data_IF_083020646891
#
_entry.id   IF_083020646891
#
_cell.length_a   1.000
_cell.length_b   1.000
_cell.length_c   1.000
_cell.angle_alpha   90.00
_cell.angle_beta   90.00
_cell.angle_gamma   90.00
#
_symmetry.space_group_name_H-M   'P 1'
#
loop_
_entity.id
_entity.type
_entity.pdbx_description
1 polymer ?
#
# COMPACT_ATOMS: atom_id res chain seq x y z
N UNK A 1 -3.29 4.02 -19.09
CA UNK A 1 -4.50 4.83 -20.27
C UNK A 1 -5.92 4.63 -19.66
N UNK A 2 -6.15 5.74 -18.73
CA UNK A 2 -7.34 5.26 -18.03
C UNK A 2 -8.02 6.41 -18.02
N UNK A 3 -7.69 7.65 -18.40
CA UNK A 3 -8.00 9.20 -18.82
C UNK A 3 -9.04 9.06 -19.97
N UNK A 4 -9.21 8.34 -20.89
CA UNK A 4 -10.55 8.69 -21.77
C UNK A 4 -11.42 7.86 -21.30
N UNK A 5 -11.72 6.98 -20.26
CA UNK A 5 -12.88 6.37 -19.44
C UNK A 5 -14.11 7.61 -19.48
N UNK A 6 -13.21 8.20 -18.70
CA UNK A 6 -13.44 9.20 -17.98
C UNK A 6 -14.53 10.25 -18.82
N UNK A 7 -13.77 10.51 -19.44
CA UNK A 7 -14.46 11.63 -20.72
C UNK A 7 -15.63 11.35 -21.50
N UNK A 8 -15.72 9.87 -21.98
CA UNK A 8 -17.04 9.10 -22.45
C UNK A 8 -18.03 9.43 -21.03
N UNK A 9 -17.98 8.81 -19.78
CA UNK A 9 -18.75 9.01 -18.75
C UNK A 9 -19.26 10.20 -18.61
N UNK A 10 -18.19 11.43 -18.46
CA UNK A 10 -18.72 12.76 -18.39
C UNK A 10 -19.61 13.31 -19.57
N UNK A 11 -19.14 13.04 -20.94
CA UNK A 11 -19.66 13.31 -21.76
C UNK A 11 -21.75 12.60 -22.02
N UNK A 12 -21.44 11.49 -21.53
CA UNK A 12 -22.96 10.71 -20.86
C UNK A 12 -23.78 11.56 -19.94
N UNK A 13 -23.33 11.65 -18.84
CA UNK A 13 -23.35 12.59 -18.06
C UNK A 13 -24.29 13.68 -18.09
N UNK A 14 -23.40 14.55 -19.19
CA UNK A 14 -24.04 15.62 -19.64
C UNK A 14 -25.44 15.46 -20.39
N UNK A 15 -25.00 14.65 -21.66
CA UNK A 15 -26.21 14.25 -22.78
C UNK A 15 -27.15 13.97 -22.01
N UNK A 16 -27.41 12.99 -20.52
CA UNK A 16 -28.37 12.74 -19.38
C UNK A 16 -29.27 13.65 -19.33
N UNK A 17 -28.50 15.03 -18.98
CA UNK A 17 -28.90 15.92 -17.56
C UNK A 17 -29.40 16.85 -19.21
N UNK A 18 -28.93 16.74 -19.82
CA UNK A 18 -29.50 17.83 -21.10
C UNK A 18 -30.96 17.42 -21.75
N UNK A 19 -31.27 16.03 -21.85
CA UNK A 19 -32.15 14.96 -21.72
C UNK A 19 -33.06 15.33 -20.90
N UNK A 20 -32.87 15.20 -19.62
CA UNK A 20 -33.85 15.41 -18.71
C UNK A 20 -34.60 16.74 -18.26
N UNK A 21 -33.09 17.48 -19.02
CA UNK A 21 -34.16 19.16 -18.41
C UNK A 21 -35.10 19.35 -19.94
N UNK A 22 -34.53 18.99 -20.74
CA UNK A 22 -35.42 19.12 -22.36
C UNK A 22 -37.02 18.42 -22.22
N UNK A 23 -37.01 17.35 -21.68
CA UNK A 23 -38.33 16.99 -20.99
C UNK A 23 -38.65 17.80 -20.22
N UNK A 24 -38.69 18.17 -18.79
CA UNK A 24 -38.90 18.66 -18.11
C UNK A 24 -39.64 20.28 -18.71
N UNK A 25 -38.50 21.09 -18.90
CA UNK A 25 -39.18 22.65 -19.74
C UNK A 25 -40.03 21.65 -21.04
N UNK A 26 -40.13 20.90 -21.73
CA UNK A 26 -41.32 20.23 -22.44
C UNK A 26 -42.54 20.09 -21.55
N UNK A 27 -42.42 19.65 -20.70
CA UNK A 27 -43.58 19.15 -19.84
C UNK A 27 -44.04 20.62 -18.96
N UNK A 28 -43.24 21.61 -19.26
CA UNK A 28 -43.46 23.08 -18.26
C UNK A 28 -44.14 23.67 -19.24
N UNK A 29 -43.82 23.72 -20.66
CA UNK A 29 -44.32 24.60 -21.70
C UNK A 29 -45.53 23.96 -22.07
N UNK A 30 -46.30 22.72 -21.72
CA UNK A 30 -47.50 21.57 -22.08
C UNK A 30 -48.26 22.51 -20.99
N UNK A 31 -48.26 22.72 -19.44
CA UNK A 31 -48.59 23.06 -18.15
C UNK A 31 -48.98 24.34 -18.68
N UNK A 32 -48.28 25.37 -19.66
CA UNK A 32 -47.79 26.89 -19.11
C UNK A 32 -49.34 27.00 -20.59
N UNK A 33 -49.47 26.64 -21.41
CA UNK A 33 -50.07 26.04 -22.60
C UNK A 33 -51.78 25.86 -22.61
N UNK A 34 -51.59 24.84 -21.28
CA UNK A 34 -53.30 24.28 -20.44
C UNK A 34 -53.42 25.12 -19.65
N UNK A 35 -52.56 25.75 -18.71
CA UNK A 35 -53.30 27.40 -18.54
C UNK A 35 -53.62 28.18 -18.75
N UNK A 36 -52.99 28.83 -20.37
CA UNK A 36 -53.69 30.07 -21.25
C UNK A 36 -54.61 29.32 -21.64
N UNK A 37 -55.04 28.00 -22.00
CA UNK A 37 -56.20 27.53 -22.30
C UNK A 37 -57.29 28.04 -21.41
N UNK A 38 -57.13 27.32 -20.30
CA UNK A 38 -58.34 27.33 -19.07
C UNK A 38 -58.23 29.03 -18.88
N UNK A 39 -57.53 29.89 -19.03
CA UNK A 39 -57.63 31.10 -18.78
C UNK A 39 -58.60 32.02 -19.77
N UNK A 40 -58.23 31.37 -21.34
CA UNK A 40 -59.24 31.67 -22.41
C UNK A 40 -60.54 31.25 -22.49
N UNK A 41 -60.73 30.19 -21.41
CA UNK A 41 -61.68 29.72 -21.21
C UNK A 41 -62.68 30.48 -20.74
N UNK A 42 -62.12 30.94 -19.60
CA UNK A 42 -62.55 31.74 -17.97
C UNK A 42 -62.92 33.03 -18.57
N UNK A 43 -61.87 33.90 -19.35
CA UNK A 43 -62.16 35.17 -19.93
C UNK A 43 -62.77 35.46 -21.27
N UNK A 44 -63.61 33.84 -21.83
CA UNK A 44 -64.25 33.88 -22.89
C UNK A 44 -63.64 34.55 -24.35
N UNK A 45 -62.30 34.95 -23.95
CA UNK A 45 -61.41 35.35 -25.36
C UNK A 45 -60.77 34.02 -26.13
N UNK A 46 -60.24 34.09 -27.15
CA UNK A 46 -59.54 33.52 -27.77
C UNK A 46 -58.04 33.15 -27.31
N UNK A 47 -58.04 31.67 -27.44
CA UNK A 47 -56.08 31.72 -27.36
C UNK A 47 -55.21 32.22 -28.12
N UNK A 48 -55.82 32.34 -29.57
CA UNK A 48 -55.26 33.11 -30.41
C UNK A 48 -54.69 34.77 -30.28
N UNK A 49 -56.20 35.03 -29.35
CA UNK A 49 -55.60 36.48 -29.02
C UNK A 49 -55.05 36.91 -27.65
N UNK A 50 -54.69 36.16 -26.45
CA UNK A 50 -54.32 35.74 -25.49
C UNK A 50 -53.02 35.36 -25.86
N UNK A 51 -52.49 35.01 -27.25
CA UNK A 51 -50.91 34.20 -27.70
C UNK A 51 -50.56 35.49 -28.51
N UNK A 52 -51.13 36.67 -28.98
CA UNK A 52 -50.68 38.08 -29.92
C UNK A 52 -49.98 38.90 -28.93
N UNK A 53 -48.90 39.52 -29.28
CA UNK A 53 -48.20 40.09 -28.86
C UNK A 53 -49.27 41.78 -28.39
N UNK A 54 -49.10 41.98 -27.26
CA UNK A 54 -49.69 43.03 -26.91
C UNK A 54 -49.74 44.05 -27.28
N UNK A 55 -50.79 45.42 -27.81
CA UNK A 55 -50.67 46.23 -28.64
C UNK A 55 -49.31 47.30 -27.51
N UNK A 56 -49.00 48.22 -28.35
CA UNK A 56 -47.93 49.17 -27.43
C UNK A 56 -48.73 50.05 -26.62
N UNK A 57 -50.20 50.47 -26.50
CA UNK A 57 -50.60 51.03 -25.72
C UNK A 57 -51.07 50.53 -24.66
N UNK A 58 -51.27 48.83 -24.64
CA UNK A 58 -51.66 48.06 -23.78
C UNK A 58 -50.02 48.10 -22.36
N UNK A 59 -48.91 47.63 -23.08
CA UNK A 59 -47.66 48.09 -22.60
C UNK A 59 -47.53 49.43 -22.18
N UNK A 60 -47.76 50.56 -22.73
CA UNK A 60 -47.88 51.78 -21.88
C UNK A 60 -48.35 51.88 -20.89
N UNK A 61 -49.95 51.30 -20.41
CA UNK A 61 -50.81 51.52 -19.72
C UNK A 61 -50.02 50.63 -18.33
N UNK A 62 -49.94 49.24 -18.84
CA UNK A 62 -48.89 48.48 -18.03
C UNK A 62 -47.96 48.79 -17.79
N UNK A 63 -47.27 49.37 -17.69
CA UNK A 63 -45.80 50.24 -17.36
C UNK A 63 -46.11 51.54 -16.32
N UNK A 64 -47.64 52.04 -16.86
CA UNK A 64 -48.24 53.20 -15.54
C UNK A 64 -48.87 52.95 -14.72
N UNK A 65 -48.87 51.29 -14.15
CA UNK A 65 -49.70 50.99 -13.33
C UNK A 65 -48.68 50.07 -12.72
N UNK A 66 -47.68 49.57 -13.56
CA UNK A 66 -46.53 48.50 -12.97
C UNK A 66 -45.53 49.44 -12.18
N UNK A 67 -45.64 51.05 -11.66
CA UNK A 67 -44.81 51.64 -11.39
C UNK A 67 -44.54 50.77 -9.73
N UNK A 68 -43.27 50.19 -9.55
CA UNK A 68 -43.54 49.43 -8.16
C UNK A 68 -43.04 50.51 -6.97
N UNK A 69 -44.38 49.64 -6.14
CA UNK A 69 -44.30 50.74 -4.87
C UNK A 69 -43.01 50.48 -4.48
N UNK A 70 -42.41 51.64 -3.49
CA UNK A 70 -41.53 51.34 -2.49
C UNK A 70 -41.33 50.01 -1.53
N UNK A 71 -42.78 49.78 -0.68
CA UNK A 71 -42.81 48.56 -0.47
C UNK A 71 -42.58 47.27 -0.77
N UNK A 72 -43.02 47.33 -2.55
CA UNK A 72 -42.45 46.36 -3.14
C UNK A 72 -41.11 45.83 -3.45
N UNK A 73 -40.44 46.98 -3.77
CA UNK A 73 -39.05 47.24 -4.09
C UNK A 73 -38.19 46.41 -2.89
N UNK A 74 -38.78 47.08 -1.42
CA UNK A 74 -37.55 46.25 -0.43
C UNK A 74 -38.51 45.30 0.13
N UNK A 75 -39.46 44.84 -0.09
CA UNK A 75 -40.19 43.05 -0.04
C UNK A 75 -39.08 42.23 -1.21
N UNK A 76 -38.93 42.82 -2.69
CA UNK A 76 -37.99 42.43 -3.42
C UNK A 76 -36.60 41.88 -2.98
N UNK A 77 -36.06 43.69 -2.40
CA UNK A 77 -34.44 43.60 -1.87
C UNK A 77 -34.30 42.05 -0.84
N UNK A 78 -35.24 42.07 -0.23
CA UNK A 78 -35.19 41.44 1.29
C UNK A 78 -35.54 39.63 0.88
N UNK A 79 -36.04 39.60 -0.21
CA UNK A 79 -36.24 38.33 -0.66
C UNK A 79 -34.56 38.11 -1.23
N UNK A 80 -33.90 38.80 -1.94
CA UNK A 80 -32.74 39.15 -2.79
C UNK A 80 -31.74 38.24 -1.43
N UNK A 81 -31.40 39.50 -0.30
CA UNK A 81 -30.85 39.19 0.70
C UNK A 81 -30.96 37.93 1.17
N UNK A 82 -32.40 37.54 1.63
CA UNK A 82 -32.59 36.14 2.48
C UNK A 82 -32.15 34.91 1.58
N UNK A 83 -32.05 34.68 -0.23
CA UNK A 83 -31.86 33.81 -1.01
C UNK A 83 -30.29 34.27 -1.19
N UNK A 84 -29.48 35.21 -0.67
CA UNK A 84 -27.85 35.24 -0.60
C UNK A 84 -27.31 34.28 0.97
N UNK A 85 -27.62 34.67 1.64
CA UNK A 85 -27.85 34.24 2.74
C UNK A 85 -27.85 32.44 2.65
N UNK A 86 -28.57 32.24 2.39
CA UNK A 86 -29.08 30.85 2.17
C UNK A 86 -27.97 30.09 0.85
N UNK A 87 -27.46 31.08 0.09
CA UNK A 87 -26.55 30.18 -0.99
C UNK A 87 -24.93 30.59 0.20
N UNK A 88 -25.10 31.68 0.56
CA UNK A 88 -23.66 31.35 1.89
C UNK A 88 -23.62 30.38 2.80
N UNK A 89 -24.28 29.96 3.19
CA UNK A 89 -24.80 28.96 3.95
C UNK A 89 -24.66 28.13 3.70
N UNK A 90 -25.19 27.24 2.21
CA UNK A 90 -25.08 26.45 1.88
C UNK A 90 -23.24 26.07 1.23
N UNK A 91 -22.77 26.89 0.76
CA UNK A 91 -21.10 27.05 0.89
C UNK A 91 -20.74 26.83 2.08
N UNK A 92 -20.85 27.23 3.13
CA UNK A 92 -20.21 27.18 4.39
C UNK A 92 -20.28 25.93 5.10
N UNK A 93 -21.60 25.41 4.84
CA UNK A 93 -21.64 23.63 5.60
C UNK A 93 -20.99 22.72 4.63
N UNK A 94 -20.56 23.58 3.31
CA UNK A 94 -19.99 22.36 2.40
C UNK A 94 -18.53 22.47 2.17
N UNK A 95 -18.05 23.65 3.47
CA UNK A 95 -16.42 23.67 3.05
C UNK A 95 -16.45 23.21 4.97
N UNK A 96 -17.41 22.98 5.71
CA UNK A 96 -17.06 22.78 6.85
C UNK A 96 -17.15 21.13 6.65
N UNK A 97 -18.00 20.66 5.96
CA UNK A 97 -17.85 19.17 5.46
C UNK A 97 -16.43 18.80 4.76
N UNK A 98 -16.12 19.70 4.03
CA UNK A 98 -14.49 19.28 3.73
C UNK A 98 -13.41 19.26 4.52
N UNK A 99 -13.90 19.89 5.39
CA UNK A 99 -12.84 19.95 6.45
C UNK A 99 -12.94 19.23 7.40
N UNK A 100 -14.39 18.65 8.03
CA UNK A 100 -14.33 17.25 8.74
C UNK A 100 -13.45 15.98 7.49
N UNK A 101 -13.88 16.34 6.30
CA UNK A 101 -13.61 14.69 5.66
C UNK A 101 -11.59 14.88 5.77
N UNK A 102 -11.21 16.29 5.70
CA UNK A 102 -9.59 16.56 5.84
C UNK A 102 -9.14 16.08 7.28
N UNK A 103 -10.00 16.47 8.42
CA UNK A 103 -9.61 15.69 9.42
C UNK A 103 -9.49 14.42 9.90
N UNK A 104 -10.35 13.71 9.07
CA UNK A 104 -10.44 11.98 9.23
C UNK A 104 -9.62 11.43 8.68
N UNK A 105 -9.09 12.02 6.87
CA UNK A 105 -8.14 11.48 6.73
C UNK A 105 -6.83 11.68 7.19
N UNK A 106 -6.49 12.73 8.25
CA UNK A 106 -5.32 13.17 8.48
C UNK A 106 -5.18 11.96 9.57
N UNK A 107 -6.33 11.90 10.52
CA UNK A 107 -6.14 10.33 11.27
C UNK A 107 -6.22 9.25 11.32
N UNK A 108 -6.42 9.03 9.93
CA UNK A 108 -6.39 7.66 9.14
C UNK A 108 -4.61 7.80 8.75
N UNK A 109 -4.26 8.64 8.24
CA UNK A 109 -2.98 8.40 8.29
C UNK A 109 -1.96 8.30 9.19
N UNK A 110 -2.42 9.46 10.29
CA UNK A 110 -1.43 8.92 11.81
C UNK A 110 -1.26 7.85 11.99
N UNK A 111 -2.69 7.27 12.07
CA UNK A 111 -2.87 5.59 12.26
C UNK A 111 -2.16 4.87 11.81
N UNK A 112 -2.09 5.03 10.30
CA UNK A 112 -1.37 4.11 9.70
C UNK A 112 0.59 4.33 9.67
N UNK A 113 0.47 5.43 9.77
CA UNK A 113 2.15 5.81 10.57
C UNK A 113 2.60 4.88 11.39
N UNK A 114 1.57 5.02 12.32
CA UNK A 114 1.62 4.57 14.16
C UNK A 114 1.95 2.77 13.71
N UNK A 115 0.96 2.36 12.93
CA UNK A 115 1.19 1.03 12.36
C UNK A 115 1.99 0.41 11.41
N UNK A 116 2.46 1.20 10.63
CA UNK A 116 3.63 0.98 9.89
C UNK A 116 4.93 0.77 10.81
N UNK A 117 5.28 1.74 11.44
CA UNK A 117 6.25 2.32 12.48
C UNK A 117 5.91 0.28 13.83
N UNK A 118 4.78 0.23 14.12
CA UNK A 118 5.30 -0.96 14.92
C UNK A 118 5.34 -2.36 13.87
N UNK A 119 4.69 -2.14 12.80
CA UNK A 119 5.14 -3.69 11.91
C UNK A 119 6.61 -3.70 11.74
N UNK A 120 7.34 -2.36 11.29
CA UNK A 120 8.88 -2.41 10.99
C UNK A 120 9.52 -3.07 11.59
N UNK A 121 9.21 -2.43 13.43
CA UNK A 121 9.86 -3.37 14.78
C UNK A 121 9.70 -4.62 14.63
N UNK A 122 8.35 -5.17 14.43
CA UNK A 122 8.07 -6.44 14.40
C UNK A 122 8.76 -7.22 13.63
N UNK A 123 8.97 -7.14 11.98
CA UNK A 123 10.10 -7.70 11.17
C UNK A 123 11.02 -7.74 11.26
N UNK A 124 11.81 -6.47 11.82
CA UNK A 124 13.10 -6.31 12.09
C UNK A 124 13.18 -7.60 13.34
N UNK A 125 12.37 -7.37 14.60
CA UNK A 125 12.78 -8.58 15.41
C UNK A 125 12.83 -10.09 14.62
N UNK A 126 11.64 -10.26 13.94
CA UNK A 126 11.25 -11.39 13.53
C UNK A 126 12.24 -12.02 12.53
N UNK A 127 12.98 -10.97 11.52
CA UNK A 127 14.12 -11.25 11.05
C UNK A 127 15.24 -11.64 11.60
N UNK A 128 15.92 -10.74 12.78
CA UNK A 128 16.88 -11.16 13.79
C UNK A 128 16.76 -13.09 14.05
N UNK A 129 15.87 -12.96 14.75
CA UNK A 129 14.94 -14.36 15.04
C UNK A 129 15.61 -15.38 14.21
N UNK A 130 14.90 -14.97 12.90
CA UNK A 130 14.82 -16.22 11.96
C UNK A 130 16.03 -16.64 10.91
N UNK A 131 16.55 -15.07 10.60
CA UNK A 131 17.29 -15.66 9.94
C UNK A 131 19.11 -15.32 10.52
N UNK A 132 19.10 -14.24 11.53
CA UNK A 132 20.72 -14.15 12.00
C UNK A 132 20.83 -15.09 13.23
N UNK A 133 19.32 -15.65 14.14
CA UNK A 133 19.97 -16.54 15.16
C UNK A 133 19.73 -18.13 14.70
N UNK A 134 19.26 -18.10 13.62
CA UNK A 134 19.61 -19.28 12.79
C UNK A 134 21.04 -19.78 11.74
N UNK A 135 21.40 -18.86 11.88
CA UNK A 135 22.67 -19.17 10.88
C UNK A 135 23.69 -19.37 12.56
N UNK A 136 23.62 -18.16 13.33
CA UNK A 136 24.64 -18.22 14.51
C UNK A 136 24.21 -20.04 14.91
N UNK A 137 23.16 -19.89 15.11
CA UNK A 137 23.12 -21.54 15.82
C UNK A 137 23.77 -22.79 14.88
N UNK A 138 23.55 -22.58 13.18
CA UNK A 138 24.40 -23.21 12.20
C UNK A 138 26.23 -23.13 12.60
N UNK A 139 26.14 -22.37 12.77
CA UNK A 139 27.54 -21.80 12.67
C UNK A 139 28.30 -22.30 14.20
N UNK A 140 27.67 -22.11 15.30
CA UNK A 140 28.21 -23.29 16.52
C UNK A 140 27.83 -24.69 16.45
N UNK A 141 26.83 -25.01 16.01
CA UNK A 141 26.90 -26.64 15.44
C UNK A 141 28.17 -27.05 14.56
N UNK A 142 28.57 -26.26 13.55
CA UNK A 142 29.32 -26.88 12.90
C UNK A 142 30.96 -26.67 13.29
N UNK A 143 31.01 -25.20 14.47
CA UNK A 143 32.24 -25.53 15.33
C UNK A 143 32.31 -26.85 15.76
N UNK A 144 31.06 -26.99 17.07
CA UNK A 144 31.37 -28.11 17.96
C UNK A 144 31.86 -29.36 16.92
N UNK A 145 30.82 -29.68 16.03
CA UNK A 145 31.70 -30.51 15.32
C UNK A 145 32.70 -30.69 14.84
N UNK A 146 33.60 -29.96 14.61
CA UNK A 146 34.70 -29.54 13.71
C UNK A 146 35.91 -29.65 15.06
N UNK A 147 35.72 -29.42 16.23
CA UNK A 147 36.01 -29.51 17.79
C UNK A 147 35.92 -30.92 18.12
N UNK A 148 34.45 -31.58 17.68
CA UNK A 148 34.42 -32.86 18.58
C UNK A 148 35.34 -34.07 16.85
N UNK A 149 35.53 -33.91 15.75
CA UNK A 149 36.26 -34.67 14.82
C UNK A 149 37.40 -33.95 15.08
N UNK A 150 38.30 -33.11 15.72
CA UNK A 150 39.37 -32.86 15.95
C UNK A 150 40.18 -33.71 17.01
N UNK A 151 39.38 -33.76 17.45
CA UNK A 151 39.55 -35.07 19.35
C UNK A 151 39.30 -35.97 18.39
N UNK A 152 38.15 -36.99 18.28
CA UNK A 152 38.63 -37.89 17.45
C UNK A 152 38.96 -38.45 16.73
N UNK A 153 40.19 -37.46 15.70
CA UNK A 153 41.16 -37.64 14.96
C UNK A 153 42.27 -37.88 15.57
N UNK A 154 42.60 -36.79 16.68
CA UNK A 154 43.59 -37.01 17.88
C UNK A 154 43.75 -38.16 18.56
N UNK A 155 42.69 -38.63 18.94
CA UNK A 155 42.20 -39.86 19.77
C UNK A 155 43.08 -40.95 18.66
N UNK A 156 42.43 -40.67 17.43
CA UNK A 156 42.44 -42.00 16.52
C UNK A 156 44.18 -42.28 16.02
N UNK A 157 44.77 -41.09 16.09
CA UNK A 157 46.27 -40.49 15.63
C UNK A 157 46.95 -41.24 17.23
N UNK A 158 46.95 -40.88 18.09
CA UNK A 158 47.71 -41.52 19.29
C UNK A 158 47.41 -42.99 19.38
N UNK A 159 46.32 -43.59 19.13
CA UNK A 159 45.97 -44.77 18.74
C UNK A 159 47.11 -45.63 18.02
N UNK A 160 47.07 -44.98 16.85
CA UNK A 160 47.68 -45.57 16.12
C UNK A 160 49.19 -45.41 15.86
N UNK A 161 49.47 -44.71 16.39
CA UNK A 161 50.89 -44.25 17.63
C UNK A 161 51.24 -45.16 18.45
N UNK A 162 50.31 -45.78 19.07
CA UNK A 162 50.53 -46.67 19.98
C UNK A 162 50.76 -48.31 19.73
N UNK A 163 49.95 -48.46 18.71
CA UNK A 163 49.80 -49.59 17.78
C UNK A 163 51.26 -50.07 16.95
N UNK A 164 51.61 -48.72 16.49
CA UNK A 164 53.09 -48.93 15.65
C UNK A 164 53.94 -48.92 16.98
N UNK A 165 54.03 -48.10 17.67
CA UNK A 165 54.78 -48.76 19.36
C UNK A 165 54.90 -49.84 19.38
N UNK A 166 54.21 -50.51 19.87
CA UNK A 166 53.90 -51.66 19.72
C UNK A 166 54.49 -53.33 19.20
N UNK A 167 53.94 -52.86 17.82
CA UNK A 167 54.17 -53.63 16.44
C UNK A 167 56.29 -53.53 16.33
N UNK A 168 56.43 -52.23 16.68
CA UNK A 168 58.02 -52.07 16.51
C UNK A 168 58.66 -52.74 18.06
N UNK A 169 58.15 -53.02 19.19
CA UNK A 169 58.75 -53.54 20.21
C UNK A 169 58.53 -55.03 20.05
N UNK A 170 57.42 -55.49 19.08
CA UNK A 170 57.39 -56.84 19.12
C UNK A 170 58.18 -57.65 18.77
N UNK A 171 58.95 -56.42 17.58
CA UNK A 171 60.12 -57.26 16.43
C UNK A 171 61.36 -56.95 17.29
N UNK A 172 61.78 -58.26 17.33
CA UNK A 172 63.59 -58.57 17.98
C UNK A 172 64.24 -57.59 16.65
N UNK A 173 64.71 -56.60 16.82
CA UNK A 173 65.47 -56.13 15.50
C UNK A 173 66.65 -56.86 16.03
N UNK A 174 67.27 -57.18 16.95
CA UNK A 174 68.64 -57.96 17.15
C UNK A 174 68.45 -59.65 16.67
N UNK A 175 67.54 -60.35 16.46
CA UNK A 175 67.17 -61.19 15.62
C UNK A 175 66.68 -61.29 14.45
N UNK A 176 66.34 -60.14 13.98
CA UNK A 176 65.99 -60.14 12.64
C UNK A 176 66.80 -60.86 11.23
N UNK A 177 67.14 -61.09 10.46
CA UNK A 177 67.40 -61.88 9.58
C UNK A 177 67.90 -60.46 8.68
N UNK A 178 69.80 -60.20 8.96
CA UNK A 178 69.98 -58.59 7.70
C UNK A 178 69.69 -58.82 6.11
N UNK A 179 69.02 -59.11 5.66
CA UNK A 179 68.16 -59.12 4.78
C UNK A 179 68.11 -57.33 4.14
N UNK A 180 68.60 -56.84 2.52
CA UNK A 180 68.67 -55.76 2.30
C UNK A 180 67.27 -54.80 2.40
N UNK A 181 66.48 -55.23 2.98
CA UNK A 181 64.57 -55.46 3.07
C UNK A 181 64.42 -54.54 4.38
N UNK A 182 64.87 -55.37 5.30
CA UNK A 182 64.60 -55.13 6.83
C UNK A 182 65.69 -54.06 7.53
N UNK A 183 67.13 -53.77 6.80
CA UNK A 183 67.43 -52.27 6.94
C UNK A 183 66.91 -51.31 6.54
N UNK A 184 66.40 -51.66 4.99
CA UNK A 184 65.82 -50.19 4.76
C UNK A 184 64.27 -49.91 5.68
N UNK A 185 63.78 -51.16 5.85
CA UNK A 185 62.79 -50.62 7.01
C UNK A 185 63.21 -50.15 8.55
N UNK A 186 64.48 -50.45 8.99
CA UNK A 186 64.56 -49.98 10.15
C UNK A 186 65.59 -48.72 9.62
N UNK A 187 65.63 -48.01 8.86
CA UNK A 187 66.17 -46.72 8.60
C UNK A 187 64.95 -46.01 7.98
N UNK A 188 64.10 -46.26 7.39
CA UNK A 188 62.75 -45.73 7.51
C UNK A 188 61.83 -45.69 8.75
N UNK A 189 61.74 -46.37 9.62
CA UNK A 189 61.18 -46.00 11.34
C UNK A 189 62.11 -44.91 11.80
N UNK A 190 63.26 -44.90 11.88
CA UNK A 190 64.27 -44.34 12.33
C UNK A 190 63.97 -42.79 11.69
N UNK A 191 64.02 -42.89 10.38
CA UNK A 191 63.21 -41.32 10.08
C UNK A 191 62.00 -41.11 10.22
N UNK A 192 61.22 -41.99 10.62
CA UNK A 192 60.26 -41.59 11.02
C UNK A 192 59.93 -41.22 12.53
N UNK A 193 60.69 -41.54 13.51
CA UNK A 193 61.47 -40.84 14.56
C UNK A 193 61.89 -39.63 15.08
N UNK A 194 63.01 -39.73 13.68
CA UNK A 194 63.18 -38.13 13.98
C UNK A 194 62.28 -37.10 13.43
N UNK A 195 61.73 -37.55 12.16
CA UNK A 195 60.82 -36.54 11.78
C UNK A 195 59.88 -35.70 12.35
N UNK A 196 59.02 -36.93 13.38
CA UNK A 196 57.74 -36.56 14.30
C UNK A 196 58.18 -36.31 15.53
N UNK A 197 59.50 -36.84 16.15
CA UNK A 197 59.75 -36.94 17.38
C UNK A 197 59.09 -38.04 18.29
N UNK A 198 58.62 -39.25 17.43
CA UNK A 198 58.57 -40.40 18.56
C UNK A 198 59.43 -41.14 18.71
N UNK A 199 59.64 -41.62 20.17
CA UNK A 199 60.43 -42.86 20.18
C UNK A 199 59.36 -44.54 19.81
N UNK A 200 60.29 -45.01 18.81
CA UNK A 200 59.28 -46.07 18.15
C UNK A 200 60.14 -47.31 17.91
N UNK A 201 61.53 -47.09 18.56
CA UNK A 201 62.67 -48.83 18.59
C UNK A 201 63.14 -47.96 20.05
N UNK A 202 63.44 -49.09 21.10
CA UNK A 202 64.31 -48.75 22.02
C UNK A 202 65.82 -49.48 21.70
N UNK A 203 66.22 -48.53 21.64
CA UNK A 203 68.06 -48.49 21.91
C UNK A 203 68.09 -49.27 23.14
#
# INVERSE_FOLDING_TARGET
MEHSADSFEYLFHLSKGLSTECRATRQGTERIELLVRRLAKLTQTSYEDLSKEPSQQVWDEYNKMSTENEKDRLIRENYALVYQIECQEYVCKRIWALIDQIEDLLESIKQFVVEQGAHRARTESQFVEKVVQSRIRAVQKSSRSLTESDKTARTKLDLLIQELQDVCRQINWDQVAQTVETRHLEAKILQAQDKYGIKLINN
#
